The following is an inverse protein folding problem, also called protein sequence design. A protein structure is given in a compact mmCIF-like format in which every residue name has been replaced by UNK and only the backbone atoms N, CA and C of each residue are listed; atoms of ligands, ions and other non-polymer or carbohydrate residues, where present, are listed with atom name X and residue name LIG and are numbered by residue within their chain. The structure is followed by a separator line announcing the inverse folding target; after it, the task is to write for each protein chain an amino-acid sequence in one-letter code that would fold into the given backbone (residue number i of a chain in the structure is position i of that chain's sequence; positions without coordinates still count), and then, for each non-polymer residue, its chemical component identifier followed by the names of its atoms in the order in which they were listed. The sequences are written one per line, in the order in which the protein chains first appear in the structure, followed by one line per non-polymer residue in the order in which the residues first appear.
data_IF_577136171724
#
_entry.id   IF_577136171724
#
_cell.length_a   1.000
_cell.length_b   1.000
_cell.length_c   1.000
_cell.angle_alpha   90.00
_cell.angle_beta   90.00
_cell.angle_gamma   90.00
#
_symmetry.space_group_name_H-M   'P 1'
#
loop_
_entity.id
_entity.type
_entity.pdbx_description
1 polymer ?
#
# COMPACT_ATOMS: atom_id res chain seq x y z
N UNK A 1 16.84 -27.01 -25.38
CA UNK A 1 16.39 -26.75 -23.96
C UNK A 1 15.26 -26.57 -23.46
N UNK A 2 14.56 -26.66 -22.25
CA UNK A 2 12.99 -26.02 -21.95
C UNK A 2 13.51 -24.63 -21.93
N UNK A 3 12.63 -23.85 -21.56
CA UNK A 3 12.91 -22.52 -20.62
C UNK A 3 12.65 -22.67 -18.98
N UNK A 4 13.37 -22.42 -18.31
CA UNK A 4 12.87 -22.35 -16.81
C UNK A 4 12.22 -21.87 -16.84
N UNK A 5 11.35 -22.72 -15.46
CA UNK A 5 10.61 -21.89 -14.89
C UNK A 5 11.08 -21.06 -14.06
N UNK A 6 10.20 -19.27 -14.40
CA UNK A 6 10.46 -18.49 -13.43
C UNK A 6 9.78 -19.12 -11.96
N UNK A 7 10.79 -18.88 -11.49
CA UNK A 7 9.78 -19.14 -9.76
C UNK A 7 9.81 -17.93 -9.61
N UNK A 8 8.22 -17.49 -9.15
CA UNK A 8 7.70 -16.36 -8.63
C UNK A 8 8.27 -16.59 -7.07
N UNK A 9 9.25 -15.71 -6.93
CA UNK A 9 9.44 -15.41 -5.20
C UNK A 9 8.57 -14.86 -4.65
N UNK A 10 6.88 -14.14 -5.21
CA UNK A 10 5.85 -14.30 -4.76
C UNK A 10 4.88 -14.38 -5.31
N UNK A 11 3.89 -15.11 -4.58
CA UNK A 11 2.89 -15.50 -5.35
C UNK A 11 1.49 -14.70 -5.46
N UNK A 12 1.14 -14.33 -6.23
CA UNK A 12 -0.39 -13.24 -6.36
C UNK A 12 -1.39 -14.57 -6.00
N UNK A 13 -2.16 -14.26 -4.96
CA UNK A 13 -3.09 -15.31 -4.97
C UNK A 13 -4.37 -15.25 -5.66
N UNK A 14 -5.80 -15.55 -6.03
CA UNK A 14 -6.83 -15.09 -7.07
C UNK A 14 -7.12 -14.19 -5.67
N UNK A 15 -7.56 -13.88 -5.50
CA UNK A 15 -8.34 -12.82 -4.64
C UNK A 15 -7.52 -11.43 -3.91
N UNK A 16 -6.60 -10.74 -4.35
CA UNK A 16 -5.96 -9.90 -3.99
C UNK A 16 -6.55 -8.78 -5.07
N UNK A 17 -6.72 -7.66 -4.72
CA UNK A 17 -6.77 -6.72 -5.20
C UNK A 17 -5.95 -5.97 -6.31
N UNK A 18 -6.61 -6.08 -7.09
CA UNK A 18 -6.16 -5.12 -8.35
C UNK A 18 -4.22 -4.67 -8.36
N UNK A 19 -4.40 -3.50 -7.20
CA UNK A 19 -3.48 -2.87 -7.00
C UNK A 19 -2.16 -3.57 -6.37
N UNK A 20 -2.68 -5.23 -5.46
CA UNK A 20 -2.16 -5.92 -4.93
C UNK A 20 -1.21 -6.87 -5.87
N UNK A 21 -1.98 -7.25 -6.60
CA UNK A 21 -1.14 -8.05 -7.29
C UNK A 21 -0.53 -7.48 -8.23
N UNK A 22 -0.74 -5.91 -9.11
CA UNK A 22 0.32 -5.06 -9.41
C UNK A 22 1.62 -4.67 -8.63
N UNK A 23 1.83 -5.12 -7.12
CA UNK A 23 2.52 -4.86 -6.63
C UNK A 23 3.40 -6.05 -6.78
N UNK A 24 2.75 -6.93 -6.72
CA UNK A 24 3.60 -8.47 -6.54
C UNK A 24 4.36 -8.65 -7.20
N UNK A 25 3.55 -8.62 -9.05
CA UNK A 25 4.27 -8.93 -10.13
C UNK A 25 5.65 -8.13 -10.14
N UNK A 26 5.62 -6.62 -9.95
CA UNK A 26 6.43 -5.98 -9.53
C UNK A 26 7.64 -6.62 -8.80
N UNK A 27 7.09 -6.79 -7.08
CA UNK A 27 8.33 -7.82 -6.54
C UNK A 27 9.00 -8.28 -7.29
N UNK A 28 7.94 -9.51 -8.04
CA UNK A 28 8.79 -10.55 -8.57
C UNK A 28 9.40 -10.39 -10.08
N UNK A 29 9.50 -9.27 -10.58
CA UNK A 29 10.23 -8.43 -11.73
C UNK A 29 11.08 -8.28 -11.29
N UNK A 30 11.47 -8.01 -10.51
CA UNK A 30 12.59 -7.01 -9.87
C UNK A 30 13.95 -7.94 -8.50
N UNK A 31 13.21 -8.89 -8.16
CA UNK A 31 13.64 -9.74 -7.59
C UNK A 31 14.13 -10.78 -8.41
N UNK A 32 14.19 -10.98 -9.49
CA UNK A 32 14.30 -11.88 -10.82
C UNK A 32 15.05 -11.27 -11.61
N UNK A 33 15.48 -9.76 -11.55
CA UNK A 33 16.53 -9.15 -12.19
C UNK A 33 18.07 -8.94 -12.42
N UNK A 34 18.72 -9.28 -13.56
CA UNK A 34 20.01 -9.90 -12.85
C UNK A 34 21.30 -8.45 -12.74
N UNK A 35 20.00 -7.59 -13.25
CA UNK A 35 20.62 -5.70 -13.03
C UNK A 35 20.53 -4.81 -12.20
N UNK A 36 19.02 -5.49 -11.76
CA UNK A 36 18.37 -4.91 -10.72
C UNK A 36 17.90 -5.36 -9.22
N UNK A 37 17.85 -6.66 -9.34
CA UNK A 37 17.87 -7.62 -8.28
C UNK A 37 19.03 -8.07 -7.49
N UNK A 38 18.72 -8.08 -6.62
CA UNK A 38 19.77 -8.82 -5.60
C UNK A 38 20.40 -9.78 -6.15
N UNK A 39 21.88 -9.84 -6.46
CA UNK A 39 22.78 -10.57 -6.96
C UNK A 39 22.70 -11.91 -6.87
N UNK A 40 23.15 -13.22 -7.25
CA UNK A 40 22.62 -14.34 -6.70
C UNK A 40 23.41 -14.97 -5.27
N UNK A 41 24.50 -14.06 -5.09
CA UNK A 41 25.43 -14.18 -3.86
C UNK A 41 24.77 -13.44 -2.70
N UNK A 42 23.73 -12.48 -3.20
CA UNK A 42 23.41 -11.46 -2.16
C UNK A 42 22.25 -12.37 -1.51
N UNK A 43 21.16 -13.29 -2.72
CA UNK A 43 19.88 -13.92 -2.32
C UNK A 43 21.06 -15.65 -1.25
N UNK A 44 21.36 -15.89 -2.13
CA UNK A 44 22.63 -17.08 -1.02
C UNK A 44 22.71 -16.60 0.04
N UNK A 45 23.82 -15.33 0.62
CA UNK A 45 24.36 -14.74 1.74
C UNK A 45 22.77 -14.50 2.62
N UNK A 46 21.62 -13.63 2.28
CA UNK A 46 20.84 -14.02 3.23
C UNK A 46 20.26 -15.48 3.31
N UNK A 47 20.07 -16.31 2.23
CA UNK A 47 19.64 -17.45 2.58
C UNK A 47 20.45 -18.49 4.24
N UNK A 48 21.49 -18.06 3.60
CA UNK A 48 22.87 -18.68 4.87
C UNK A 48 22.61 -18.16 6.07
N UNK A 49 22.04 -16.67 6.43
CA UNK A 49 21.83 -16.57 7.22
C UNK A 49 20.35 -16.57 7.81
N UNK A 50 19.38 -16.72 6.96
CA UNK A 50 18.07 -17.63 7.18
C UNK A 50 18.47 -18.66 8.04
N UNK A 51 19.21 -19.90 7.04
CA UNK A 51 19.43 -20.92 7.72
C UNK A 51 20.01 -21.08 8.91
N UNK A 52 20.60 -20.06 9.37
CA UNK A 52 21.59 -19.68 10.66
C UNK A 52 20.27 -19.68 11.86
N UNK A 53 19.41 -19.05 11.49
CA UNK A 53 18.31 -18.46 12.55
C UNK A 53 17.67 -19.49 12.89
N UNK A 54 17.37 -19.55 14.40
CA UNK A 54 16.85 -20.47 15.21
C UNK A 54 15.41 -21.13 15.01
N UNK A 55 14.64 -19.90 14.56
CA UNK A 55 13.23 -20.01 14.32
C UNK A 55 12.91 -20.52 13.14
N UNK A 56 13.85 -20.76 12.20
CA UNK A 56 13.93 -20.27 10.67
C UNK A 56 14.20 -22.00 10.13
N UNK A 57 14.47 -22.82 10.97
CA UNK A 57 15.10 -24.11 10.80
C UNK A 57 13.70 -25.00 11.02
N UNK A 58 13.12 -25.44 10.12
CA UNK A 58 11.82 -26.30 9.71
C UNK A 58 10.63 -25.64 9.45
N UNK A 59 10.27 -24.95 9.05
CA UNK A 59 9.14 -24.64 7.89
C UNK A 59 9.76 -23.48 6.69
N UNK A 60 9.99 -23.83 5.04
CA UNK A 60 9.92 -23.48 4.44
C UNK A 60 7.93 -23.69 4.42
N UNK A 61 7.47 -22.15 4.78
CA UNK A 61 5.88 -22.01 4.54
C UNK A 61 5.83 -21.75 3.25
N UNK A 62 5.11 -22.32 2.50
CA UNK A 62 4.07 -21.08 1.50
C UNK A 62 4.72 -19.98 1.17
N UNK A 63 4.77 -18.98 1.91
CA UNK A 63 4.94 -17.56 2.07
C UNK A 63 5.81 -17.29 1.60
N UNK A 64 4.99 -16.34 0.48
CA UNK A 64 6.06 -15.34 -0.22
C UNK A 64 6.44 -13.98 0.62
N UNK A 65 7.91 -13.83 -0.13
CA UNK A 65 8.75 -12.73 0.47
C UNK A 65 8.09 -11.57 1.57
N UNK A 66 6.58 -11.31 0.69
CA UNK A 66 5.86 -9.99 1.43
C UNK A 66 5.10 -10.55 2.85
N UNK A 67 4.66 -12.14 2.62
CA UNK A 67 4.61 -12.63 4.07
C UNK A 67 5.11 -13.10 4.76
N UNK A 68 6.66 -13.25 4.53
CA UNK A 68 7.80 -13.38 5.40
C UNK A 68 8.07 -12.28 6.43
N UNK A 69 8.38 -11.01 5.09
CA UNK A 69 8.46 -9.10 5.83
C UNK A 69 7.22 -9.19 6.90
N UNK A 70 5.63 -9.57 6.63
CA UNK A 70 4.83 -9.31 7.61
C UNK A 70 5.07 -10.29 8.83
N UNK A 71 5.51 -11.36 8.47
CA UNK A 71 5.63 -12.03 9.44
C UNK A 71 6.09 -12.56 10.56
N UNK A 72 7.67 -11.54 9.88
CA UNK A 72 9.01 -11.38 10.64
C UNK A 72 8.25 -10.82 12.27
N UNK A 73 8.98 -11.24 13.22
CA UNK A 73 8.72 -11.08 14.57
C UNK A 73 8.81 -9.64 14.87
N UNK A 74 10.03 -8.98 14.51
CA UNK A 74 9.96 -7.56 14.37
C UNK A 74 9.01 -6.93 14.03
N UNK A 75 8.10 -7.22 13.26
CA UNK A 75 7.40 -6.23 12.72
C UNK A 75 5.63 -6.68 12.83
N UNK A 76 5.66 -7.57 13.93
CA UNK A 76 4.58 -8.32 14.28
C UNK A 76 3.69 -7.60 15.41
N UNK A 77 4.29 -6.73 16.11
CA UNK A 77 3.44 -5.31 16.60
C UNK A 77 3.28 -4.26 16.15
N UNK A 78 4.10 -4.05 14.75
CA UNK A 78 3.69 -2.73 14.07
C UNK A 78 2.46 -3.56 13.10
N UNK A 79 3.14 -4.57 12.52
CA UNK A 79 1.63 -4.80 12.15
C UNK A 79 -0.17 -5.26 12.38
N UNK A 80 0.12 -5.78 13.39
CA UNK A 80 -1.15 -6.72 14.07
C UNK A 80 -1.37 -5.77 15.35
N UNK A 81 -0.53 -5.14 16.13
CA UNK A 81 -1.30 -4.40 16.88
C UNK A 81 -1.62 -2.98 16.79
N UNK A 82 -0.51 -1.88 16.03
CA UNK A 82 -0.66 -0.97 15.60
C UNK A 82 -1.32 -0.38 14.18
N UNK A 83 -1.08 -1.40 13.47
CA UNK A 83 -2.00 -0.85 12.17
C UNK A 83 -3.30 -1.59 11.91
N UNK A 84 -3.18 -3.08 12.07
CA UNK A 84 -4.24 -3.68 12.08
C UNK A 84 -5.09 -3.57 13.63
N UNK A 85 -4.86 -3.27 14.54
CA UNK A 85 -5.17 -2.73 15.54
C UNK A 85 -5.81 -1.73 15.91
N UNK A 86 -5.26 -1.07 15.00
CA UNK A 86 -5.68 0.78 15.18
C UNK A 86 -7.14 1.23 15.55
N UNK A 87 -7.56 1.78 16.92
CA UNK A 87 -8.59 2.17 17.28
C UNK A 87 -9.54 2.77 16.08
N UNK A 88 -8.86 3.54 15.37
CA UNK A 88 -9.61 4.79 14.53
C UNK A 88 -10.36 3.28 13.32
N UNK A 89 -9.69 2.55 12.63
CA UNK A 89 -9.73 1.71 11.78
C UNK A 89 -10.48 0.91 12.23
N UNK A 90 -10.84 -0.15 13.67
CA UNK A 90 -11.92 -0.92 14.03
C UNK A 90 -12.98 0.13 14.16
N UNK A 91 -12.93 1.19 14.93
CA UNK A 91 -14.36 2.30 15.17
C UNK A 91 -14.58 2.49 13.63
N UNK A 92 -14.54 2.46 12.21
CA UNK A 92 -14.86 2.73 11.14
C UNK A 92 -15.64 1.24 10.99
N UNK A 93 -15.19 0.31 11.39
CA UNK A 93 -16.38 -0.93 11.24
C UNK A 93 -17.41 -0.85 12.01
N UNK A 94 -17.54 -0.55 12.92
CA UNK A 94 -18.44 -0.40 14.14
C UNK A 94 -19.54 0.35 14.30
N UNK A 95 -18.90 1.88 13.84
CA UNK A 95 -19.80 3.23 14.35
C UNK A 95 -20.63 3.34 13.64
N UNK A 96 -21.58 3.09 13.72
CA UNK A 96 -22.66 3.54 12.27
C UNK A 96 -23.08 5.14 12.87
N UNK A 97 -23.41 5.70 11.43
CA UNK A 97 -23.90 6.89 11.27
C UNK A 97 -24.55 8.20 12.51
N UNK A 98 -25.49 7.39 13.38
CA UNK A 98 -26.33 7.94 14.82
C UNK A 98 -25.61 7.57 15.97
N UNK A 99 -24.07 6.68 15.92
CA UNK A 99 -24.04 6.18 17.02
C UNK A 99 -22.99 7.24 17.92
N UNK A 100 -22.99 7.54 19.35
CA UNK A 100 -22.00 8.29 20.11
C UNK A 100 -20.51 8.19 19.36
N UNK A 101 -20.16 9.25 19.04
CA UNK A 101 -18.78 9.16 18.71
C UNK A 101 -18.75 9.45 17.03
N UNK A 102 -19.64 9.11 16.25
CA UNK A 102 -19.84 9.06 14.63
C UNK A 102 -19.39 10.57 13.83
N UNK A 103 -19.82 11.52 15.06
CA UNK A 103 -19.07 12.90 14.13
C UNK A 103 -17.21 13.08 14.40
N UNK A 104 -16.97 12.87 15.28
CA UNK A 104 -15.42 12.52 15.64
C UNK A 104 -15.01 11.43 14.14
N UNK A 105 -15.33 10.80 14.44
CA UNK A 105 -14.87 8.84 13.81
C UNK A 105 -14.85 9.92 11.79
N UNK A 106 -15.93 10.62 11.88
CA UNK A 106 -15.90 11.08 10.36
C UNK A 106 -15.05 12.14 10.10
N UNK A 107 -15.16 13.02 10.67
CA UNK A 107 -13.67 14.27 11.35
C UNK A 107 -12.51 13.64 10.94
N UNK A 108 -12.27 12.51 11.70
CA UNK A 108 -11.15 11.61 11.64
C UNK A 108 -10.75 11.17 9.92
N UNK A 109 -11.35 10.91 9.44
CA UNK A 109 -11.46 10.23 8.31
C UNK A 109 -11.31 11.22 7.16
N UNK A 110 -12.28 12.26 7.38
CA UNK A 110 -11.88 13.44 6.33
C UNK A 110 -10.60 13.89 6.45
N UNK A 111 -9.85 13.83 7.65
CA UNK A 111 -8.09 14.52 7.84
C UNK A 111 -7.43 13.44 7.03
N UNK A 112 -7.76 12.04 7.35
CA UNK A 112 -6.91 10.89 6.49
C UNK A 112 -7.51 10.81 5.32
N UNK A 113 -7.87 11.54 4.77
CA UNK A 113 -8.46 11.31 3.14
C UNK A 113 -7.48 12.67 2.68
N UNK A 114 -7.15 13.94 3.13
CA UNK A 114 -6.81 14.54 3.10
C UNK A 114 -5.18 14.14 2.60
N UNK A 115 -4.49 13.19 3.99
CA UNK A 115 -3.29 13.33 3.46
C UNK A 115 -3.33 11.94 3.01
N UNK A 116 -4.00 11.21 2.48
CA UNK A 116 -3.88 10.14 1.46
C UNK A 116 -4.02 10.72 0.08
N UNK A 117 -5.04 11.62 -0.48
CA UNK A 117 -4.47 12.80 -1.68
C UNK A 117 -3.09 13.37 -1.63
N UNK A 118 -2.65 13.73 -0.49
CA UNK A 118 -1.24 14.36 -0.54
C UNK A 118 -0.27 13.53 -0.92
N UNK A 119 -0.67 11.83 -0.40
CA UNK A 119 0.39 10.94 0.13
C UNK A 119 0.13 10.32 -2.09
N UNK A 120 -0.87 10.13 -2.51
CA UNK A 120 -0.77 9.75 -3.59
C UNK A 120 -0.69 10.72 -4.77
N UNK A 121 -0.56 12.14 -4.67
CA UNK A 121 0.03 13.49 -5.23
C UNK A 121 1.39 13.09 -5.24
N UNK A 122 2.51 12.73 -4.02
CA UNK A 122 3.45 12.77 -4.11
C UNK A 122 3.78 11.53 -4.72
N UNK A 123 2.97 10.31 -4.78
CA UNK A 123 3.51 8.87 -5.54
C UNK A 123 3.22 9.01 -7.28
N UNK A 124 2.66 10.81 -7.64
CA UNK A 124 3.11 10.53 -8.68
C UNK A 124 4.30 11.45 -9.36
N UNK A 125 4.92 11.83 -8.29
CA UNK A 125 6.30 12.58 -8.01
C UNK A 125 7.51 11.66 -8.18
N UNK A 126 6.91 10.91 -7.35
CA UNK A 126 8.38 9.46 -7.25
C UNK A 126 8.00 8.74 -8.73
N UNK A 127 7.25 8.67 -9.10
CA UNK A 127 6.94 7.47 -10.27
C UNK A 127 7.72 8.44 -11.59
N UNK A 128 7.49 9.49 -11.89
CA UNK A 128 8.18 9.84 -12.67
C UNK A 128 9.83 10.28 -12.56
N UNK A 129 9.88 10.66 -11.45
CA UNK A 129 11.60 10.15 -11.17
C UNK A 129 12.11 8.75 -11.21
N UNK A 130 11.52 7.83 -10.75
CA UNK A 130 11.62 6.52 -11.16
C UNK A 130 11.79 6.63 -12.68
N UNK A 131 10.96 6.90 -13.60
CA UNK A 131 11.08 6.68 -15.22
C UNK A 131 11.86 7.24 -15.70
N UNK A 132 11.92 8.29 -14.74
CA UNK A 132 13.55 9.61 -15.98
C UNK A 132 14.81 8.55 -15.54
N UNK A 133 14.67 7.74 -14.54
CA UNK A 133 15.93 6.94 -13.88
C UNK A 133 16.26 5.64 -15.01
N UNK A 134 14.94 5.50 -15.63
CA UNK A 134 14.95 4.44 -15.98
C UNK A 134 16.13 3.64 -16.97
N UNK A 135 16.32 2.65 -17.15
CA UNK A 135 17.40 1.94 -17.84
C UNK A 135 17.32 1.53 -18.82
N UNK A 136 16.02 1.15 -19.15
CA UNK A 136 15.61 0.36 -20.44
C UNK A 136 14.13 0.92 -20.41
N UNK A 137 13.73 0.76 -21.82
CA UNK A 137 12.32 0.90 -22.25
C UNK A 137 11.57 0.73 -21.38
N UNK A 138 11.44 -0.90 -21.56
CA UNK A 138 10.58 -1.72 -20.66
C UNK A 138 10.25 -1.02 -19.19
N UNK A 139 11.24 -1.08 -18.59
CA UNK A 139 11.71 -0.02 -17.10
C UNK A 139 10.71 1.51 -17.04
N UNK A 140 10.97 1.98 -18.05
CA UNK A 140 10.43 3.41 -18.08
C UNK A 140 8.54 3.33 -18.95
N UNK A 141 8.18 2.48 -19.25
CA UNK A 141 6.84 2.44 -19.71
C UNK A 141 6.33 2.23 -18.52
N UNK A 142 6.65 0.53 -17.62
CA UNK A 142 5.90 0.49 -16.67
C UNK A 142 5.97 1.55 -15.64
N UNK A 143 6.88 2.30 -15.38
CA UNK A 143 6.84 3.43 -14.29
C UNK A 143 6.15 4.40 -14.77
N UNK A 144 6.38 4.61 -16.28
CA UNK A 144 5.27 5.74 -16.68
C UNK A 144 3.99 6.04 -16.32
N UNK A 145 3.29 4.18 -17.00
CA UNK A 145 1.66 3.84 -16.62
C UNK A 145 1.64 3.94 -14.88
N UNK A 146 2.44 3.98 -13.85
CA UNK A 146 2.40 3.51 -12.83
C UNK A 146 2.03 5.00 -12.31
N UNK A 147 2.81 6.03 -12.91
CA UNK A 147 3.00 7.53 -12.70
C UNK A 147 1.03 7.95 -13.31
N UNK A 148 1.25 7.27 -14.15
CA UNK A 148 -0.49 7.54 -14.44
C UNK A 148 -1.57 7.15 -13.69
N UNK A 149 -1.37 6.24 -12.98
CA UNK A 149 -2.72 5.08 -12.07
C UNK A 149 -2.43 6.24 -11.22
N UNK A 150 -1.30 6.84 -10.74
CA UNK A 150 -1.23 7.56 -9.23
C UNK A 150 -1.92 8.85 -9.68
N UNK A 151 -1.98 9.38 -10.79
CA UNK A 151 -2.87 10.61 -11.11
C UNK A 151 -4.19 10.14 -10.78
N UNK A 152 -4.43 9.13 -11.74
CA UNK A 152 -5.90 8.47 -11.66
C UNK A 152 -6.65 8.59 -9.71
N UNK A 153 -5.24 8.14 -9.19
CA UNK A 153 -5.66 7.50 -7.10
C UNK A 153 -5.86 9.42 -6.75
N UNK A 154 -5.07 9.87 -7.19
CA UNK A 154 -4.70 11.28 -6.77
C UNK A 154 -6.00 12.32 -6.83
N UNK A 155 -6.78 11.94 -8.18
CA UNK A 155 -7.79 12.49 -8.96
C UNK A 155 -9.21 11.76 -7.94
N UNK A 156 -8.79 10.61 -8.08
CA UNK A 156 -9.79 9.93 -7.11
C UNK A 156 -9.88 10.58 -5.63
N UNK A 157 -9.16 9.77 -4.83
CA UNK A 157 -9.05 10.79 -3.18
C UNK A 157 -8.68 12.39 -3.60
N UNK A 158 -8.86 13.09 -4.26
CA UNK A 158 -9.42 14.49 -4.50
C UNK A 158 -10.94 14.19 -4.75
N UNK A 159 -11.34 14.01 -5.34
CA UNK A 159 -12.71 13.94 -6.34
C UNK A 159 -13.29 13.36 -4.77
N UNK A 160 -13.29 12.53 -3.81
CA UNK A 160 -13.93 11.93 -2.73
C UNK A 160 -13.67 13.04 -1.74
N UNK A 161 -13.12 13.74 -1.40
CA UNK A 161 -12.90 14.98 -0.39
C UNK A 161 -13.81 15.68 -0.31
N UNK A 162 -14.01 16.30 -2.25
CA UNK A 162 -14.53 17.56 -2.02
C UNK A 162 -16.02 17.51 -3.04
N UNK A 163 -16.14 15.86 -3.66
CA UNK A 163 -17.69 16.07 -3.82
C UNK A 163 -18.61 16.27 -2.61
N UNK A 164 -19.78 16.50 -3.52
CA UNK A 164 -21.01 16.92 -2.50
C UNK A 164 -21.45 15.29 -1.51
N UNK A 165 -21.62 15.21 -0.21
CA UNK A 165 -21.93 14.51 0.65
C UNK A 165 -22.64 12.64 0.44
N UNK A 166 -23.18 13.20 -0.91
CA UNK A 166 -23.73 11.72 -1.75
C UNK A 166 -22.81 10.85 -2.27
N UNK A 167 -21.85 11.47 -2.88
CA UNK A 167 -20.58 10.72 -3.82
C UNK A 167 -19.26 11.34 -3.26
N UNK A 168 -19.36 11.96 -1.81
CA UNK A 168 -18.11 12.21 -1.07
C UNK A 168 -18.28 12.86 0.23
N UNK A 169 -16.86 13.37 0.76
CA UNK A 169 -17.14 14.49 1.95
C UNK A 169 -17.63 15.59 2.21
N UNK A 170 -17.91 16.09 1.18
CA UNK A 170 -18.48 17.70 0.79
C UNK A 170 -17.25 18.19 1.16
N UNK A 171 -16.09 18.39 1.23
CA UNK A 171 -15.14 19.02 1.64
C UNK A 171 -14.82 20.52 0.82
N UNK A 172 -14.04 21.40 1.34
CA UNK A 172 -14.29 22.84 0.20
C UNK A 172 -12.61 22.43 -0.90
N UNK A 173 -12.50 22.77 -1.45
CA UNK A 173 -11.59 22.57 -2.79
C UNK A 173 -10.52 22.99 -2.56
N UNK A 174 -10.08 24.37 -2.21
CA UNK A 174 -9.15 25.48 -1.82
C UNK A 174 -8.20 25.28 -0.62
N UNK A 175 -9.74 24.15 0.38
CA UNK A 175 -8.52 24.28 1.76
C UNK A 175 -8.41 22.58 1.72
N UNK A 176 -8.40 21.63 0.81
CA UNK A 176 -8.11 20.46 0.89
C UNK A 176 -6.86 20.31 -0.44
N UNK A 177 -6.45 21.31 -1.54
CA UNK A 177 -5.56 21.51 -2.46
C UNK A 177 -4.17 22.46 -1.67
N UNK A 178 -4.92 22.82 -0.67
CA UNK A 178 -3.65 23.96 0.31
C UNK A 178 -3.21 23.43 1.34
N UNK A 179 -3.92 22.04 1.98
CA UNK A 179 -3.35 21.52 3.21
C UNK A 179 -1.97 21.19 3.13
N UNK A 180 -1.36 20.99 4.05
CA UNK A 180 0.02 20.97 4.58
C UNK A 180 0.26 19.48 4.44
N UNK A 181 1.16 18.05 4.45
CA UNK A 181 1.40 17.41 4.68
C UNK A 181 1.21 17.42 6.59
N UNK A 182 0.78 16.75 6.97
CA UNK A 182 1.44 16.38 8.59
C UNK A 182 2.43 15.84 8.45
N UNK A 183 3.37 15.99 9.38
CA UNK A 183 4.48 15.67 10.15
C UNK A 183 5.03 13.51 9.74
N UNK A 184 3.70 13.16 9.85
CA UNK A 184 3.66 11.70 9.41
C UNK A 184 3.90 11.46 8.25
N UNK A 185 2.79 12.05 7.06
CA UNK A 185 3.30 12.01 5.81
C UNK A 185 4.14 12.06 5.16
N UNK A 186 5.11 13.30 6.02
CA UNK A 186 6.12 13.64 5.31
C UNK A 186 7.06 12.80 5.71
N UNK A 187 7.46 12.31 7.05
CA UNK A 187 8.17 11.58 7.22
C UNK A 187 8.46 9.92 6.63
N UNK A 188 6.89 9.59 6.26
CA UNK A 188 6.58 8.49 5.40
C UNK A 188 6.89 8.45 4.12
N UNK A 189 6.37 9.23 3.64
CA UNK A 189 6.53 9.89 2.02
C UNK A 189 8.09 9.76 1.38
N UNK A 190 8.73 10.63 2.56
CA UNK A 190 10.36 10.67 2.24
C UNK A 190 11.36 9.26 3.08
N UNK A 191 11.00 8.56 3.92
CA UNK A 191 11.33 7.17 4.10
C UNK A 191 11.21 6.12 2.84
N UNK A 192 9.59 6.54 2.02
CA UNK A 192 10.15 5.53 0.90
C UNK A 192 10.54 6.08 0.06
N UNK A 193 10.68 7.34 -0.80
CA UNK A 193 11.65 8.34 -1.51
C UNK A 193 13.15 8.08 -1.01
N UNK A 194 13.53 8.39 -0.14
CA UNK A 194 14.97 7.97 0.43
C UNK A 194 15.27 6.53 0.26
N UNK A 195 14.36 5.44 0.65
CA UNK A 195 15.13 4.17 0.31
C UNK A 195 15.09 3.44 -0.86
N UNK A 196 14.16 4.05 -1.68
CA UNK A 196 14.74 3.87 -3.24
C UNK A 196 15.90 4.27 -3.62
N UNK A 197 16.08 5.92 -3.04
CA UNK A 197 17.18 7.06 -4.00
C UNK A 197 18.69 6.40 -3.25
N UNK A 198 18.28 5.87 -1.68
CA UNK A 198 19.88 5.21 -1.34
C UNK A 198 20.17 3.99 -1.75
N UNK A 199 19.26 2.95 -1.39
CA UNK A 199 19.87 1.46 -1.73
C UNK A 199 19.47 1.30 -3.39
N UNK A 200 18.16 0.82 -3.84
CA UNK A 200 17.60 0.42 -4.92
C UNK A 200 16.29 0.67 -5.43
N UNK A 201 16.07 0.63 -6.68
CA UNK A 201 13.97 0.86 -6.65
C UNK A 201 13.35 -0.77 -6.03
N UNK A 202 14.03 -1.18 -5.61
CA UNK A 202 14.12 -2.54 -5.37
C UNK A 202 13.28 -2.52 -3.22
N UNK A 203 14.09 -1.92 -2.44
CA UNK A 203 14.08 -1.63 -1.49
C UNK A 203 12.64 -0.63 -1.29
N UNK A 204 12.82 0.26 -1.89
CA UNK A 204 11.57 1.23 -2.42
C UNK A 204 10.18 0.42 -2.47
N UNK A 205 10.53 -0.32 -3.28
CA UNK A 205 8.93 -1.47 -3.43
C UNK A 205 8.87 -2.02 -1.82
N UNK A 206 9.93 -2.45 -1.59
CA UNK A 206 9.58 -3.20 -0.02
C UNK A 206 9.13 -2.49 1.25
N UNK A 207 9.57 -0.81 0.81
CA UNK A 207 8.81 0.40 1.42
C UNK A 207 7.53 0.73 1.65
N UNK A 208 6.85 0.15 -0.06
CA UNK A 208 5.29 0.46 0.11
C UNK A 208 4.51 -0.73 0.26
N UNK A 209 5.56 -2.04 0.81
CA UNK A 209 4.26 -3.15 1.06
C UNK A 209 3.39 -2.85 2.13
N UNK A 210 3.81 -2.36 3.46
CA UNK A 210 2.55 -1.59 4.03
C UNK A 210 1.74 -0.77 3.73
N UNK A 211 1.77 -0.10 2.86
CA UNK A 211 0.41 1.02 2.21
C UNK A 211 -0.33 -0.18 1.37
N UNK A 212 0.39 -1.19 1.10
CA UNK A 212 -0.71 -1.91 -0.19
C UNK A 212 -1.45 -3.05 0.81
N UNK A 213 -0.81 -3.70 1.25
CA UNK A 213 -1.11 -4.60 2.32
C UNK A 213 -2.37 -4.47 3.07
N UNK A 214 -2.29 -3.40 3.82
CA UNK A 214 -3.01 -2.88 4.99
C UNK A 214 -4.39 -2.34 5.00
N UNK A 215 -4.40 -1.76 3.09
CA UNK A 215 -5.34 -1.50 2.75
C UNK A 215 -6.52 -2.42 2.54
N UNK A 216 -5.56 -4.05 1.96
CA UNK A 216 -6.55 -4.63 1.79
C UNK A 216 -6.45 -5.49 3.32
N UNK A 217 -5.76 -6.08 3.99
CA UNK A 217 -6.10 -6.44 5.58
C UNK A 217 -6.81 -5.79 6.14
N UNK A 218 -7.23 -4.57 6.13
CA UNK A 218 -8.00 -3.47 6.80
C UNK A 218 -9.74 -3.71 6.16
N UNK A 219 -9.49 -3.16 4.78
CA UNK A 219 -10.87 -2.78 4.09
C UNK A 219 -11.85 -4.45 4.20
N UNK A 220 -11.35 -5.40 3.25
CA UNK A 220 -11.98 -6.91 3.66
C UNK A 220 -12.62 -7.30 4.72
N UNK A 221 -11.78 -7.72 6.04
CA UNK A 221 -12.60 -8.11 7.62
C UNK A 221 -13.55 -6.54 7.76
N UNK A 222 -13.22 -5.63 7.49
CA UNK A 222 -13.69 -4.15 7.89
C UNK A 222 -15.18 -4.25 7.14
N UNK A 223 -15.17 -4.69 6.41
CA UNK A 223 -16.71 -4.64 5.36
C UNK A 223 -17.29 -5.84 5.60
N UNK A 224 -16.68 -6.88 5.88
CA UNK A 224 -17.91 -8.53 5.63
C UNK A 224 -18.14 -8.46 7.49
N UNK A 225 -17.30 -7.53 8.22
CA UNK A 225 -18.07 -7.65 9.65
C UNK A 225 -19.06 -6.30 10.37
N UNK A 226 -18.79 -5.59 9.22
CA UNK A 226 -20.07 -4.34 9.23
C UNK A 226 -21.19 -4.56 8.96
N UNK A 227 -22.12 -4.11 9.95
CA UNK A 227 -23.73 -3.86 9.90
C UNK A 227 -24.13 -2.96 8.64
N UNK A 228 -25.12 -3.74 8.54
CA UNK A 228 -25.88 -3.00 7.11
C UNK A 228 -25.78 -1.20 7.34
N UNK A 229 -26.13 -0.84 8.55
CA UNK A 229 -26.40 0.70 9.31
C UNK A 229 -24.49 0.89 9.01
N UNK A 230 -23.28 0.12 9.37
CA UNK A 230 -22.24 0.62 9.16
C UNK A 230 -21.62 0.85 7.61
N UNK A 231 -22.30 -0.34 6.79
CA UNK A 231 -21.74 -0.48 5.22
C UNK A 231 -22.23 0.42 4.11
N UNK A 232 -23.33 1.74 5.44
CA UNK A 232 -24.05 2.91 4.41
C UNK A 232 -23.19 4.27 4.81
N UNK A 233 -22.30 4.13 5.92
CA UNK A 233 -21.39 5.33 6.52
C UNK A 233 -20.34 5.76 5.24
N UNK A 234 -19.95 6.81 4.80
CA UNK A 234 -19.55 7.22 3.98
C UNK A 234 -18.14 6.94 4.17
N UNK A 235 -17.83 6.49 5.52
CA UNK A 235 -15.76 6.16 5.34
C UNK A 235 -15.61 4.97 5.54
N UNK A 236 -16.56 3.77 5.84
CA UNK A 236 -16.79 2.46 5.32
C UNK A 236 -16.73 2.26 3.42
N UNK A 237 -18.14 2.85 3.54
CA UNK A 237 -18.34 2.92 1.26
C UNK A 237 -16.97 3.56 0.67
N UNK A 238 -16.64 4.36 1.50
CA UNK A 238 -15.49 4.97 0.08
C UNK A 238 -14.04 3.83 0.48
N UNK A 239 -14.06 3.33 1.91
CA UNK A 239 -12.68 2.75 2.12
C UNK A 239 -13.03 1.00 1.25
N UNK A 240 -14.02 0.71 0.60
CA UNK A 240 -14.47 -0.53 0.39
C UNK A 240 -15.17 -1.11 -1.13
N UNK A 241 -15.55 0.51 -1.71
CA UNK A 241 -16.24 0.23 -2.93
C UNK A 241 -15.38 0.29 -4.00
N UNK A 242 -14.81 -1.30 -4.50
CA UNK A 242 -13.68 -1.42 -5.34
C UNK A 242 -13.39 -0.46 -6.51
N UNK A 243 -14.90 0.27 -6.96
CA UNK A 243 -15.20 1.55 -7.79
C UNK A 243 -14.47 2.73 -7.72
N UNK A 244 -13.72 3.10 -6.02
CA UNK A 244 -13.66 4.36 -5.97
C UNK A 244 -12.15 4.94 -6.35
N UNK A 245 -11.93 3.79 -7.05
CA UNK A 245 -10.17 4.41 -7.69
C UNK A 245 -10.39 4.08 -9.02
N UNK A 246 -11.63 3.63 -9.95
CA UNK A 246 -11.70 3.77 -10.98
C UNK A 246 -10.90 4.46 -12.23
#
# INVERSE_FOLDING_TARGET
MSLTARANLVSARPRHASRVKDAFDELNKYAASPKHGASLEQIKAVDQVRKSHPVLRGAVADDDLVGRLINDPDNQDLWFNQLLGNKFCRTMGTTGPSDPGAAVLLKGFEAYMVQDYIYCARGIFYQTQRAMSSTSTEEFDETADKASRYCTYAQGALHLCVYPVDQGLGMNDTSVLQTKAAPVTDSYTKFQFETARDYNWVMGLVAMIPCIQSYYALANPLYKNATDKVKRTSGLRLLTDENAHG
#
